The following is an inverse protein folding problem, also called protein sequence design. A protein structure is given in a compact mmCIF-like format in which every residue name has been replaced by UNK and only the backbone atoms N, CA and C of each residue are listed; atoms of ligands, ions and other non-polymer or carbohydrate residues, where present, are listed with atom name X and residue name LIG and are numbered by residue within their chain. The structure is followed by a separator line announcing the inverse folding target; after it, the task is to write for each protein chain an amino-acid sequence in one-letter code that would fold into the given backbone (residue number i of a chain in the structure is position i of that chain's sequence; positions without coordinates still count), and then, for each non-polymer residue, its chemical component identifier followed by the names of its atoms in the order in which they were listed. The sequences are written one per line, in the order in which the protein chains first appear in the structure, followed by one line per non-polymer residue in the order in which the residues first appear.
data_IF_828314915889
#
_entry.id   IF_828314915889
#
_cell.length_a   1.000
_cell.length_b   1.000
_cell.length_c   1.000
_cell.angle_alpha   90.00
_cell.angle_beta   90.00
_cell.angle_gamma   90.00
#
_symmetry.space_group_name_H-M   'P 1'
#
loop_
_entity.id
_entity.type
_entity.pdbx_description
1 polymer ?
#
# COMPACT_ATOMS: atom_id res chain seq x y z
N UNK A 1 -1.90 12.19 -34.18
CA UNK A 1 -2.59 13.22 -34.52
C UNK A 1 -2.33 14.66 -34.53
N UNK A 2 -3.09 15.36 -35.43
CA UNK A 2 -2.72 16.36 -35.79
C UNK A 2 -3.21 17.50 -34.91
N UNK A 3 -1.87 18.29 -34.51
CA UNK A 3 -2.87 19.23 -33.39
C UNK A 3 -3.51 20.48 -33.42
N UNK A 4 -4.74 20.32 -33.18
CA UNK A 4 -5.91 21.62 -32.85
C UNK A 4 -5.44 22.87 -33.17
N UNK A 5 -5.58 23.78 -34.19
CA UNK A 5 -5.39 25.01 -34.20
C UNK A 5 -6.10 25.85 -33.29
N UNK A 6 -5.45 26.26 -31.93
CA UNK A 6 -5.99 27.22 -31.35
C UNK A 6 -5.96 28.82 -31.43
N UNK A 7 -6.96 29.15 -30.85
CA UNK A 7 -6.97 30.77 -31.39
C UNK A 7 -5.45 31.55 -30.59
N UNK A 8 -5.50 32.35 -31.89
CA UNK A 8 -4.03 33.50 -31.37
C UNK A 8 -3.62 33.88 -30.03
N UNK A 9 -5.11 33.97 -29.30
CA UNK A 9 -5.10 34.58 -28.22
C UNK A 9 -5.08 33.33 -26.49
N UNK A 10 -4.83 32.13 -27.00
CA UNK A 10 -4.72 30.67 -26.64
C UNK A 10 -3.75 30.30 -26.39
N UNK A 11 -3.05 30.33 -27.94
CA UNK A 11 -1.78 29.99 -28.04
C UNK A 11 -0.72 30.30 -27.52
N UNK A 12 0.35 29.02 -26.96
CA UNK A 12 1.33 29.24 -26.10
C UNK A 12 2.83 30.02 -26.82
N UNK A 13 2.62 31.17 -27.49
CA UNK A 13 3.48 31.89 -28.39
C UNK A 13 5.01 32.42 -27.86
N UNK A 14 4.83 32.68 -26.55
CA UNK A 14 5.84 33.56 -26.02
C UNK A 14 6.66 32.61 -24.76
N UNK A 15 8.10 33.02 -24.57
CA UNK A 15 8.82 32.21 -24.15
C UNK A 15 9.11 33.01 -22.92
N UNK A 16 8.93 32.54 -21.67
CA UNK A 16 9.61 33.37 -20.42
C UNK A 16 10.89 32.53 -19.91
N UNK A 17 11.83 33.20 -19.16
CA UNK A 17 13.36 32.93 -19.29
C UNK A 17 13.35 33.30 -17.13
N UNK A 18 13.59 32.89 -16.75
CA UNK A 18 13.96 33.31 -14.88
C UNK A 18 14.98 32.55 -14.46
N UNK A 19 15.71 32.94 -13.90
CA UNK A 19 16.69 32.16 -12.85
C UNK A 19 16.15 32.30 -11.38
N UNK A 20 16.23 30.77 -10.58
CA UNK A 20 16.14 30.53 -9.46
C UNK A 20 17.02 30.36 -8.67
N UNK A 21 17.29 30.39 -7.26
CA UNK A 21 18.11 29.70 -6.41
C UNK A 21 17.82 28.44 -6.34
N UNK A 22 18.66 27.47 -5.56
CA UNK A 22 18.77 26.08 -5.43
C UNK A 22 17.93 25.60 -4.73
N UNK A 23 17.60 26.45 -3.24
CA UNK A 23 16.57 26.08 -2.73
C UNK A 23 15.01 26.22 -3.58
N UNK A 24 14.63 26.99 -4.13
CA UNK A 24 13.51 27.54 -4.94
C UNK A 24 13.56 26.19 -6.00
N UNK A 25 14.59 26.34 -6.54
CA UNK A 25 14.21 24.99 -7.90
C UNK A 25 14.28 23.18 -6.98
N UNK A 26 14.62 23.14 -5.65
CA UNK A 26 14.48 21.77 -5.45
C UNK A 26 12.90 21.85 -4.84
N UNK A 27 12.66 22.81 -4.14
CA UNK A 27 11.15 22.84 -4.12
C UNK A 27 9.94 22.86 -5.46
N UNK A 28 10.55 23.35 -6.09
CA UNK A 28 9.60 23.24 -7.43
C UNK A 28 9.72 21.46 -8.46
N UNK A 29 10.78 21.03 -8.42
CA UNK A 29 11.04 19.88 -8.55
C UNK A 29 10.31 19.01 -7.38
N UNK A 30 10.28 19.12 -6.49
CA UNK A 30 9.38 18.41 -5.73
C UNK A 30 7.49 18.63 -5.89
N UNK A 31 7.34 19.53 -6.19
CA UNK A 31 6.31 20.02 -6.48
C UNK A 31 5.72 19.30 -8.21
N UNK A 32 6.57 19.38 -9.02
CA UNK A 32 6.32 18.71 -10.35
C UNK A 32 6.51 17.36 -10.11
N UNK A 33 7.12 16.42 -9.06
CA UNK A 33 7.40 15.11 -8.96
C UNK A 33 5.88 14.89 -8.18
N UNK A 34 5.43 15.34 -7.54
CA UNK A 34 3.84 15.12 -6.75
C UNK A 34 3.33 15.42 -7.39
N UNK A 35 2.94 16.24 -8.38
CA UNK A 35 1.49 16.37 -9.38
C UNK A 35 1.68 15.66 -10.51
N UNK A 36 2.82 15.23 -10.87
CA UNK A 36 3.23 14.06 -12.35
C UNK A 36 3.11 15.32 -13.44
N UNK A 37 3.82 16.57 -13.06
CA UNK A 37 3.81 17.24 -14.23
C UNK A 37 4.91 18.02 -13.81
N UNK A 38 5.44 17.56 -15.52
CA UNK A 38 6.24 18.67 -16.20
C UNK A 38 7.04 19.69 -15.29
N UNK A 39 8.00 20.65 -15.22
CA UNK A 39 8.51 21.36 -14.92
C UNK A 39 7.68 23.15 -15.80
N UNK A 40 7.57 22.68 -16.42
CA UNK A 40 7.05 24.15 -17.62
C UNK A 40 5.48 23.93 -17.63
N UNK A 41 4.66 22.89 -17.16
CA UNK A 41 3.51 22.84 -16.86
C UNK A 41 2.85 23.01 -15.48
N UNK A 42 3.77 23.14 -14.76
CA UNK A 42 3.62 23.40 -13.09
C UNK A 42 4.32 24.79 -13.10
N UNK A 43 5.20 24.87 -13.87
CA UNK A 43 5.27 26.53 -13.72
C UNK A 43 4.28 27.74 -14.48
N UNK A 44 3.74 26.99 -15.45
CA UNK A 44 2.45 27.71 -16.52
C UNK A 44 1.35 27.76 -15.07
N UNK A 45 1.06 26.68 -14.62
CA UNK A 45 -0.04 26.13 -13.58
C UNK A 45 0.17 27.46 -12.74
N UNK A 46 1.04 28.18 -12.26
CA UNK A 46 1.59 29.01 -11.19
C UNK A 46 1.17 30.08 -11.89
N UNK A 47 2.16 30.65 -12.72
CA UNK A 47 1.93 31.77 -13.48
C UNK A 47 0.36 32.49 -13.81
N UNK A 48 -0.27 30.80 -14.38
CA UNK A 48 -1.91 31.42 -14.35
C UNK A 48 -3.02 30.96 -13.38
N UNK A 49 -1.89 31.09 -12.55
CA UNK A 49 -2.72 31.40 -10.75
C UNK A 49 -3.56 30.31 -10.82
N UNK A 50 -3.60 28.91 -11.53
CA UNK A 50 -4.43 27.33 -11.52
C UNK A 50 -3.99 26.48 -10.45
N UNK A 51 -5.32 25.93 -9.88
CA UNK A 51 -4.68 24.78 -8.33
C UNK A 51 -4.01 23.47 -9.26
N UNK A 52 -2.84 23.76 -8.77
CA UNK A 52 -1.75 22.72 -8.38
C UNK A 52 -2.22 21.19 -7.37
N UNK A 53 -2.47 20.06 -7.76
CA UNK A 53 -3.06 19.11 -6.69
C UNK A 53 -1.88 18.23 -6.64
N UNK A 54 -1.16 18.21 -5.05
CA UNK A 54 0.11 17.58 -5.27
C UNK A 54 -0.38 15.88 -4.72
N UNK A 55 -0.31 15.27 -5.36
CA UNK A 55 -0.47 13.71 -4.46
C UNK A 55 0.68 13.50 -3.85
N UNK A 56 0.50 13.43 -2.41
CA UNK A 56 1.66 12.70 -1.85
C UNK A 56 1.53 11.42 -1.05
N UNK A 57 2.46 10.61 -1.41
CA UNK A 57 2.06 9.07 -0.80
C UNK A 57 3.13 9.13 0.27
N UNK A 58 1.85 8.84 1.33
CA UNK A 58 2.65 8.76 2.82
C UNK A 58 3.12 7.23 2.84
N UNK A 59 4.23 6.71 2.44
CA UNK A 59 5.02 5.08 2.68
C UNK A 59 5.53 5.02 4.52
N UNK A 60 4.90 5.66 5.23
CA UNK A 60 5.60 5.26 6.09
C UNK A 60 4.87 4.35 7.17
N UNK A 61 3.97 3.24 6.56
CA UNK A 61 3.14 2.44 7.11
C UNK A 61 3.10 0.90 6.19
N UNK A 62 4.13 1.45 4.81
CA UNK A 62 3.86 0.46 3.84
C UNK A 62 4.81 -1.04 4.36
N UNK A 63 5.96 -1.13 4.67
CA UNK A 63 6.78 -1.98 5.56
C UNK A 63 5.96 -2.64 6.55
N UNK A 64 5.03 -2.14 7.56
CA UNK A 64 4.03 -2.63 8.54
C UNK A 64 2.91 -3.08 7.90
N UNK A 65 2.07 -2.78 6.82
CA UNK A 65 0.96 -3.51 5.64
C UNK A 65 1.38 -4.76 4.98
N UNK A 66 2.84 -4.41 4.56
CA UNK A 66 3.11 -5.50 4.01
C UNK A 66 3.77 -6.86 4.82
N UNK A 67 3.79 -6.41 6.31
CA UNK A 67 4.23 -8.12 7.60
C UNK A 67 2.83 -8.22 7.76
N UNK A 68 1.74 -7.11 7.67
CA UNK A 68 0.60 -7.92 8.23
C UNK A 68 0.04 -8.86 6.95
N UNK A 69 -0.27 -8.39 5.26
CA UNK A 69 -0.28 -9.21 4.59
C UNK A 69 0.00 -10.46 4.51
N UNK A 70 1.45 -10.60 4.71
CA UNK A 70 2.25 -11.83 5.22
C UNK A 70 1.24 -12.53 6.04
N UNK A 71 1.30 -12.39 7.36
CA UNK A 71 0.81 -12.99 8.32
C UNK A 71 -0.96 -13.21 8.21
N UNK A 72 -1.53 -12.36 7.65
CA UNK A 72 -3.03 -12.77 6.98
C UNK A 72 -3.07 -13.95 6.02
N UNK A 73 -2.27 -13.95 4.98
CA UNK A 73 -1.87 -14.92 4.28
C UNK A 73 -1.75 -16.63 4.96
N UNK A 74 -0.79 -16.33 5.83
CA UNK A 74 -0.21 -17.09 6.48
C UNK A 74 -1.19 -18.17 7.24
N UNK A 75 -2.22 -16.97 7.98
CA UNK A 75 -3.34 -17.44 8.93
C UNK A 75 -4.80 -18.35 7.83
N UNK A 76 -4.29 -17.55 6.49
CA UNK A 76 -5.61 -18.09 5.43
C UNK A 76 -5.51 -19.47 5.50
N UNK A 77 -3.97 -19.73 5.08
CA UNK A 77 -3.33 -21.08 4.77
C UNK A 77 -3.69 -21.88 5.57
N UNK A 78 -3.22 -22.09 7.22
CA UNK A 78 -3.79 -22.60 8.25
C UNK A 78 -5.19 -22.82 8.40
N UNK A 79 -5.90 -21.76 8.41
CA UNK A 79 -7.39 -21.86 8.43
C UNK A 79 -8.44 -23.06 6.82
N UNK A 80 -7.80 -23.12 5.92
CA UNK A 80 -8.24 -24.07 4.89
C UNK A 80 -7.59 -25.22 5.12
N UNK A 81 -6.25 -25.34 5.64
CA UNK A 81 -5.92 -26.95 5.94
C UNK A 81 -6.74 -27.10 7.46
N UNK A 82 -7.33 -26.10 8.27
CA UNK A 82 -8.08 -26.90 9.45
C UNK A 82 -9.34 -27.40 8.67
N UNK A 83 -10.31 -26.66 8.01
CA UNK A 83 -11.05 -27.02 7.21
C UNK A 83 -10.92 -28.22 6.43
N UNK A 84 -10.05 -28.48 5.87
CA UNK A 84 -9.89 -29.91 5.09
C UNK A 84 -9.70 -30.91 5.75
N UNK A 85 -9.02 -30.91 7.18
CA UNK A 85 -9.19 -31.79 8.07
C UNK A 85 -10.06 -31.82 9.01
N UNK A 86 -11.04 -31.00 8.92
CA UNK A 86 -11.54 -31.16 9.77
C UNK A 86 -13.23 -31.80 8.93
N UNK A 87 -13.34 -31.67 7.59
CA UNK A 87 -14.15 -32.14 6.61
C UNK A 87 -13.72 -33.93 6.27
N UNK A 88 -12.15 -34.36 6.51
CA UNK A 88 -12.08 -35.46 6.08
C UNK A 88 -12.18 -36.03 7.45
N UNK A 89 -12.56 -36.02 8.77
CA UNK A 89 -12.41 -36.16 10.44
C UNK A 89 -13.97 -36.38 10.10
N UNK A 90 -14.99 -35.61 9.30
CA UNK A 90 -16.34 -36.08 9.54
C UNK A 90 -16.64 -36.79 8.62
N UNK A 91 -16.07 -36.98 6.95
CA UNK A 91 -16.15 -38.03 6.24
C UNK A 91 -16.16 -39.30 6.63
N UNK A 92 -14.89 -39.84 7.32
CA UNK A 92 -14.65 -41.10 7.59
C UNK A 92 -15.10 -41.66 8.85
N UNK A 93 -16.00 -42.31 9.70
CA UNK A 93 -16.75 -43.31 10.40
C UNK A 93 -15.33 -44.24 11.41
N UNK A 94 -14.07 -44.39 10.85
CA UNK A 94 -13.27 -45.06 11.20
C UNK A 94 -12.55 -44.66 12.43
N UNK A 95 -12.94 -44.90 13.69
CA UNK A 95 -12.20 -44.69 14.67
C UNK A 95 -10.76 -44.33 14.87
N UNK A 96 -9.97 -45.17 14.23
CA UNK A 96 -8.40 -44.54 13.95
C UNK A 96 -7.99 -43.53 13.11
N UNK A 97 -9.15 -43.51 11.90
CA UNK A 97 -8.60 -42.13 11.10
C UNK A 97 -9.25 -41.19 11.76
N UNK A 98 -10.29 -41.02 12.33
CA UNK A 98 -10.50 -40.05 13.21
C UNK A 98 -10.07 -38.96 14.14
N UNK A 99 -9.03 -40.56 15.03
CA UNK A 99 -7.82 -39.69 16.10
C UNK A 99 -6.89 -39.52 15.32
N UNK A 100 -6.30 -39.85 13.83
CA UNK A 100 -5.35 -39.51 13.16
C UNK A 100 -5.33 -38.17 12.55
N UNK A 101 -7.13 -37.76 12.11
CA UNK A 101 -7.48 -36.43 11.63
C UNK A 101 -7.01 -35.43 13.01
N UNK A 102 -7.36 -36.07 13.94
CA UNK A 102 -7.78 -35.06 15.38
C UNK A 102 -6.41 -34.74 15.73
N UNK A 103 -5.32 -35.70 15.47
CA UNK A 103 -3.80 -35.60 16.22
C UNK A 103 -3.67 -34.27 15.29
N UNK A 104 -3.98 -34.24 13.85
CA UNK A 104 -3.28 -33.70 12.71
C UNK A 104 -4.07 -32.28 12.65
N UNK A 105 -4.83 -32.05 13.21
CA UNK A 105 -5.62 -30.61 13.62
C UNK A 105 -5.38 -30.04 14.68
N UNK A 106 -5.22 -31.10 15.63
CA UNK A 106 -4.20 -30.40 16.96
C UNK A 106 -2.90 -29.12 16.77
N UNK A 107 -1.84 -29.98 16.05
CA UNK A 107 -0.94 -29.56 15.41
C UNK A 107 -1.00 -28.43 14.35
N UNK A 108 -1.89 -28.30 13.76
CA UNK A 108 -2.20 -27.13 12.86
C UNK A 108 -2.66 -25.82 13.60
N UNK A 109 -3.27 -26.00 15.13
CA UNK A 109 -3.92 -25.24 15.97
C UNK A 109 -2.80 -24.78 16.81
N UNK A 110 -1.46 -25.67 17.16
CA UNK A 110 -0.43 -25.10 17.97
C UNK A 110 -0.02 -24.26 17.24
N UNK A 111 0.74 -24.13 15.90
CA UNK A 111 1.00 -23.15 14.85
C UNK A 111 0.36 -21.88 14.75
N UNK A 112 -0.82 -21.78 14.55
CA UNK A 112 -1.51 -20.78 14.68
C UNK A 112 -1.35 -19.92 15.83
N UNK A 113 -1.01 -20.69 17.48
CA UNK A 113 -0.68 -19.29 18.41
C UNK A 113 0.24 -18.38 18.22
N UNK A 114 1.75 -19.26 17.94
CA UNK A 114 2.65 -18.48 16.91
C UNK A 114 2.67 -17.66 16.57
N UNK A 115 1.56 -17.53 15.22
CA UNK A 115 0.96 -16.46 14.35
C UNK A 115 0.32 -15.43 14.41
N UNK A 116 -0.57 -15.98 15.86
CA UNK A 116 -0.99 -15.06 16.65
C UNK A 116 -0.60 -13.75 17.43
N UNK A 117 0.65 -14.31 17.98
CA UNK A 117 1.55 -14.24 18.98
C UNK A 117 2.45 -12.79 18.24
N UNK A 118 2.62 -13.43 16.81
CA UNK A 118 3.42 -12.40 15.74
C UNK A 118 2.77 -11.26 15.24
N UNK A 119 1.11 -11.17 15.17
CA UNK A 119 0.36 -10.35 15.35
C UNK A 119 0.08 -9.31 15.98
N UNK A 120 0.38 -9.83 17.23
CA UNK A 120 -0.30 -9.05 18.82
C UNK A 120 1.47 -8.12 18.49
N UNK A 121 2.27 -8.33 18.63
CA UNK A 121 3.34 -7.56 18.29
C UNK A 121 3.53 -6.46 17.22
N UNK A 122 3.01 -6.84 16.21
CA UNK A 122 2.82 -5.75 15.08
C UNK A 122 1.51 -4.73 15.47
N UNK A 123 0.66 -5.72 15.98
CA UNK A 123 -0.28 -4.76 16.54
C UNK A 123 -0.12 -3.43 17.14
N UNK A 124 0.75 -3.95 18.52
CA UNK A 124 1.25 -2.72 19.32
C UNK A 124 2.39 -1.62 18.87
N UNK A 125 3.06 -2.49 17.70
CA UNK A 125 4.14 -1.35 17.00
C UNK A 125 3.35 -0.19 15.76
N UNK A 126 1.80 -1.00 15.93
CA UNK A 126 0.88 0.46 15.15
C UNK A 126 0.10 0.92 15.81
N UNK A 127 -0.65 0.83 17.23
CA UNK A 127 -0.60 1.36 17.78
C UNK A 127 0.56 2.46 18.95
N UNK A 128 1.20 2.05 18.76
CA UNK A 128 2.03 3.13 19.14
C UNK A 128 2.86 4.41 18.36
N UNK A 129 2.61 3.67 16.78
CA UNK A 129 2.89 4.75 15.96
C UNK A 129 1.63 5.68 15.77
N UNK A 130 0.28 4.70 15.72
CA UNK A 130 -1.04 5.66 15.20
C UNK A 130 -1.35 6.55 16.66
N UNK A 131 -0.95 6.14 17.88
CA UNK A 131 -1.25 7.10 19.19
C UNK A 131 -0.67 8.29 19.14
N UNK A 132 0.81 7.98 18.71
CA UNK A 132 2.12 9.02 18.64
C UNK A 132 1.68 10.10 17.66
N UNK A 133 1.10 10.98 17.91
CA UNK A 133 0.55 12.32 17.89
C UNK A 133 2.13 13.29 18.04
#
# INVERSE_FOLDING_TARGET
MPRPKLDDTEALAYKIFTRVNRQKYEQLQNWAEGSRQDMSGLLRDIIYNRPIRIITHDNTFNDTMQELVKIRTELKSIGININQITRLFNTYPEKTRKEFYAKTAFHQYTAIHNQVNRLYVLTEKLTLKWLSK
#
